data_IF_166885357441
#
_entry.id   IF_166885357441
#
_cell.length_a   1.000
_cell.length_b   1.000
_cell.length_c   1.000
_cell.angle_alpha   90.00
_cell.angle_beta   90.00
_cell.angle_gamma   90.00
#
_symmetry.space_group_name_H-M   'P 1'
#
loop_
_entity.id
_entity.type
_entity.pdbx_description
1 polymer ?
#
# COMPACT_ATOMS: atom_id res chain seq x y z
N UNK A 1 -10.88 22.30 0.03
CA UNK A 1 -9.42 21.24 -0.17
C UNK A 1 -8.96 20.56 1.26
N UNK A 2 -9.49 19.46 1.79
CA UNK A 2 -9.03 18.69 2.72
C UNK A 2 -7.92 17.52 2.71
N UNK A 3 -7.22 16.90 3.47
CA UNK A 3 -6.51 15.91 3.18
C UNK A 3 -6.74 14.48 4.25
N UNK A 4 -6.84 13.54 3.05
CA UNK A 4 -7.83 12.31 3.25
C UNK A 4 -6.81 11.11 3.22
N UNK A 5 -6.98 10.12 4.52
CA UNK A 5 -6.17 8.91 3.91
C UNK A 5 -7.34 8.13 3.68
N UNK A 6 -7.55 7.23 2.83
CA UNK A 6 -8.58 6.40 1.73
C UNK A 6 -7.72 4.99 2.42
N UNK A 7 -8.56 4.08 2.82
CA UNK A 7 -7.80 2.79 3.27
C UNK A 7 -8.92 1.51 2.34
N UNK A 8 -8.13 0.86 1.77
CA UNK A 8 -8.97 -0.21 0.73
C UNK A 8 -8.35 -1.72 1.48
N UNK A 9 -9.06 -2.22 1.77
CA UNK A 9 -9.15 -3.35 1.66
C UNK A 9 -8.60 -4.59 0.84
N UNK A 10 -8.19 -5.72 1.00
CA UNK A 10 -7.80 -6.62 -0.07
C UNK A 10 -8.97 -7.26 -0.78
N UNK A 11 -10.50 -7.06 -0.58
CA UNK A 11 -11.69 -7.07 -1.29
C UNK A 11 -11.51 -6.12 -2.28
N UNK A 12 -11.58 -5.07 -1.73
CA UNK A 12 -11.45 -3.51 -2.58
C UNK A 12 -10.62 -3.49 -3.53
N UNK A 13 -9.57 -4.59 -3.31
CA UNK A 13 -8.38 -4.59 -4.82
C UNK A 13 -7.98 -5.62 -5.23
N UNK A 14 -8.87 -7.19 -5.08
CA UNK A 14 -8.77 -7.91 -5.33
C UNK A 14 -8.67 -8.62 -7.01
N UNK A 15 -9.09 -7.70 -7.54
CA UNK A 15 -9.07 -8.10 -9.33
C UNK A 15 -8.34 -6.28 -9.90
N UNK A 16 -7.95 -6.52 -10.96
CA UNK A 16 -7.60 -5.56 -11.61
C UNK A 16 -9.03 -4.54 -12.05
N UNK A 17 -9.87 -5.40 -12.44
CA UNK A 17 -11.21 -4.19 -12.26
C UNK A 17 -11.78 -3.56 -11.19
N UNK A 18 -11.49 -4.45 -10.18
CA UNK A 18 -11.57 -3.56 -8.82
C UNK A 18 -10.65 -2.46 -8.23
N UNK A 19 -9.08 -2.75 -8.51
CA UNK A 19 -8.06 -1.61 -8.75
C UNK A 19 -8.74 -0.26 -9.26
N UNK A 20 -9.26 -0.54 -10.64
CA UNK A 20 -9.39 0.35 -11.85
C UNK A 20 -10.72 1.13 -10.92
N UNK A 21 -11.67 0.47 -10.29
CA UNK A 21 -12.73 1.21 -9.33
C UNK A 21 -11.88 1.93 -8.23
N UNK A 22 -11.11 1.64 -7.77
CA UNK A 22 -10.76 2.19 -6.58
C UNK A 22 -9.84 3.44 -7.41
N UNK A 23 -9.02 3.52 -8.40
CA UNK A 23 -8.91 4.39 -9.06
C UNK A 23 -9.65 5.58 -9.66
N UNK A 24 -10.66 5.15 -10.37
CA UNK A 24 -12.36 5.98 -10.30
C UNK A 24 -12.68 6.83 -8.89
N UNK A 25 -12.57 6.27 -7.86
CA UNK A 25 -12.87 6.94 -6.29
C UNK A 25 -11.53 8.18 -6.35
N UNK A 26 -10.51 7.42 -6.18
CA UNK A 26 -9.69 8.31 -5.75
C UNK A 26 -9.40 9.57 -6.82
N UNK A 27 -9.62 9.22 -8.33
CA UNK A 27 -9.46 10.38 -9.08
C UNK A 27 -10.81 11.43 -8.72
N UNK A 28 -11.74 11.11 -8.41
CA UNK A 28 -13.22 11.39 -8.21
C UNK A 28 -13.04 12.94 -6.99
N UNK A 29 -12.02 12.08 -5.74
CA UNK A 29 -11.43 12.84 -4.53
C UNK A 29 -10.58 13.99 -5.11
N UNK A 30 -9.50 13.68 -5.92
CA UNK A 30 -8.79 14.92 -6.45
C UNK A 30 -9.52 16.06 -7.28
N UNK A 31 -10.57 15.15 -7.92
CA UNK A 31 -10.99 16.33 -8.85
C UNK A 31 -11.63 17.67 -8.53
N UNK A 32 -11.95 17.02 -6.94
CA UNK A 32 -12.92 17.97 -5.59
C UNK A 32 -11.39 18.65 -5.10
N UNK A 33 -10.42 18.62 -5.13
CA UNK A 33 -9.42 19.17 -4.53
C UNK A 33 -9.15 18.79 -4.01
N UNK A 34 -9.13 17.10 -2.83
CA UNK A 34 -8.53 16.94 -2.18
C UNK A 34 -7.03 16.19 -2.52
N UNK A 35 -6.39 16.37 -1.20
CA UNK A 35 -4.78 16.19 -1.11
C UNK A 35 -5.31 14.49 -0.50
N UNK A 36 -4.99 13.44 -1.48
CA UNK A 36 -5.15 12.06 -1.47
C UNK A 36 -3.71 11.10 -1.01
N UNK A 37 -3.79 10.54 0.54
CA UNK A 37 -3.08 9.26 0.48
C UNK A 37 -3.64 7.64 0.36
N UNK A 38 -3.63 7.04 -0.26
CA UNK A 38 -4.07 5.63 -0.71
C UNK A 38 -3.43 4.76 0.19
N UNK A 39 -3.83 4.18 1.04
CA UNK A 39 -3.52 2.79 1.63
C UNK A 39 -3.68 1.60 1.68
N UNK A 40 -3.19 0.88 0.42
CA UNK A 40 -3.93 -0.38 -0.05
C UNK A 40 -3.11 -1.89 1.01
N UNK A 41 -4.09 -3.15 0.71
CA UNK A 41 -3.94 -4.05 1.24
C UNK A 41 -3.15 -5.01 -0.18
N UNK A 42 -2.65 -6.29 0.32
CA UNK A 42 -2.50 -7.43 -1.01
C UNK A 42 -4.11 -7.36 -1.47
N UNK A 43 -3.41 -7.57 -3.00
CA UNK A 43 -5.10 -8.32 -3.96
C UNK A 43 -5.41 -9.84 -2.77
N UNK A 44 -6.80 -9.79 -2.76
CA UNK A 44 -7.89 -10.52 -2.12
C UNK A 44 -7.17 -11.90 -2.48
N UNK A 45 -6.97 -12.75 -1.66
CA UNK A 45 -6.16 -14.43 -1.42
C UNK A 45 -4.32 -14.46 -1.32
N UNK A 46 -3.91 -12.96 -2.06
CA UNK A 46 -2.23 -13.55 -2.18
C UNK A 46 -1.81 -13.51 -0.99
N UNK A 47 -1.63 -12.97 0.19
CA UNK A 47 -1.44 -13.02 1.46
C UNK A 47 -1.86 -14.70 1.72
N UNK A 48 -2.50 -15.08 1.98
CA UNK A 48 -2.73 -16.36 2.03
C UNK A 48 -2.31 -17.65 1.10
N UNK A 49 -1.89 -16.95 -0.28
CA UNK A 49 -0.76 -18.02 -1.38
C UNK A 49 0.69 -17.63 -1.03
N UNK A 50 1.09 -16.58 -0.59
CA UNK A 50 2.35 -16.19 0.38
C UNK A 50 2.77 -16.72 1.47
N UNK A 51 2.06 -17.14 2.56
CA UNK A 51 1.68 -17.73 3.67
C UNK A 51 1.93 -19.27 3.32
N UNK A 52 1.26 -19.78 2.62
CA UNK A 52 1.59 -21.26 1.63
C UNK A 52 2.80 -21.78 1.56
N UNK A 53 3.69 -20.64 0.48
CA UNK A 53 4.71 -20.56 0.11
C UNK A 53 6.03 -20.51 0.74
N UNK A 54 6.02 -20.08 2.24
CA UNK A 54 6.54 -20.07 3.29
C UNK A 54 6.43 -21.21 4.35
N UNK A 55 5.32 -21.95 4.71
CA UNK A 55 5.28 -23.11 4.94
C UNK A 55 5.32 -24.45 3.87
N UNK A 56 5.04 -24.11 2.34
CA UNK A 56 5.82 -25.35 1.88
C UNK A 56 7.37 -25.39 2.21
N UNK A 57 7.63 -24.83 2.50
CA UNK A 57 9.40 -24.90 2.78
C UNK A 57 9.48 -25.28 4.27
N UNK A 58 8.96 -24.69 5.02
CA UNK A 58 9.08 -24.87 6.70
C UNK A 58 7.99 -23.97 7.11
N UNK A 59 7.68 -25.19 8.27
CA UNK A 59 6.46 -24.84 9.30
C UNK A 59 6.99 -23.95 10.04
N UNK A 60 8.21 -23.75 10.23
CA UNK A 60 8.95 -22.65 11.49
C UNK A 60 9.83 -21.85 10.54
N UNK A 61 9.05 -21.25 9.61
CA UNK A 61 9.56 -20.04 8.66
C UNK A 61 10.28 -19.32 9.53
N UNK A 62 11.16 -18.56 9.42
CA UNK A 62 11.50 -17.79 9.92
C UNK A 62 10.77 -16.20 9.86
N UNK A 63 10.12 -15.68 11.37
CA UNK A 63 9.65 -14.46 11.20
C UNK A 63 9.77 -12.90 9.98
N UNK A 64 11.26 -13.09 9.94
CA UNK A 64 11.70 -11.78 9.67
C UNK A 64 11.29 -11.90 8.20
N UNK A 65 11.72 -13.16 7.50
CA UNK A 65 11.75 -13.15 5.91
C UNK A 65 10.42 -13.74 5.97
N UNK A 66 9.49 -13.93 6.80
CA UNK A 66 7.95 -14.06 6.56
C UNK A 66 7.49 -12.11 5.76
N UNK A 67 7.70 -11.51 7.02
CA UNK A 67 7.48 -10.36 6.92
C UNK A 67 8.21 -9.37 5.58
N UNK A 68 9.28 -9.74 4.86
CA UNK A 68 9.34 -9.42 3.68
C UNK A 68 8.78 -10.29 2.67
N UNK A 69 8.28 -11.19 2.81
CA UNK A 69 7.84 -12.43 1.97
C UNK A 69 6.30 -11.36 1.72
N UNK A 70 5.53 -11.12 2.94
CA UNK A 70 4.10 -11.09 2.48
C UNK A 70 4.11 -9.39 2.25
N UNK A 71 5.09 -8.63 2.88
CA UNK A 71 5.34 -7.33 2.09
C UNK A 71 5.35 -6.83 0.80
N UNK A 72 5.24 -8.08 -0.30
CA UNK A 72 5.74 -7.72 -1.52
C UNK A 72 4.40 -8.16 -1.90
N UNK A 73 3.29 -8.55 -1.23
CA UNK A 73 2.11 -9.05 -2.03
C UNK A 73 1.26 -7.64 -2.05
N UNK A 74 1.52 -6.75 -0.89
CA UNK A 74 1.18 -5.43 -0.99
C UNK A 74 1.65 -4.29 -1.86
N UNK A 75 3.03 -4.37 -2.55
CA UNK A 75 4.13 -3.95 -3.47
C UNK A 75 3.39 -3.99 -4.88
N UNK A 76 2.90 -5.44 -4.96
CA UNK A 76 2.41 -5.75 -6.56
C UNK A 76 0.69 -4.62 -6.58
N UNK A 77 -0.15 -4.42 -5.62
CA UNK A 77 -1.44 -3.78 -5.33
C UNK A 77 -0.51 -2.12 -5.24
N UNK A 78 -0.05 -1.84 -4.98
CA UNK A 78 0.65 -0.04 -4.84
C UNK A 78 1.25 -0.10 -6.18
N UNK A 79 1.81 -0.66 -6.85
CA UNK A 79 2.30 -0.24 -8.05
C UNK A 79 1.25 -0.54 -9.14
N UNK A 80 0.35 -1.01 -9.11
CA UNK A 80 -0.77 -1.62 -10.26
C UNK A 80 -1.72 -0.04 -9.82
N UNK A 81 -2.40 0.16 -8.60
CA UNK A 81 -2.95 1.01 -8.50
C UNK A 81 -2.23 2.68 -8.61
N UNK A 82 -1.37 2.83 -8.38
CA UNK A 82 -0.21 4.01 -8.92
C UNK A 82 -0.26 4.10 -10.40
N UNK A 83 -0.17 3.07 -11.09
CA UNK A 83 -0.27 2.81 -12.66
C UNK A 83 -1.58 3.14 -13.26
N UNK A 84 -2.61 2.92 -12.45
CA UNK A 84 -3.85 2.63 -13.41
C UNK A 84 -4.55 4.65 -12.85
N UNK A 85 -3.90 5.27 -11.78
CA UNK A 85 -4.25 6.76 -11.65
C UNK A 85 -3.21 7.52 -12.64
N UNK A 86 -2.07 6.38 -12.78
CA UNK A 86 -1.62 7.52 -13.94
C UNK A 86 -2.25 7.72 -15.16
N UNK A 87 -2.77 6.65 -15.96
CA UNK A 87 -3.22 6.11 -16.78
C UNK A 87 -3.92 7.28 -17.24
N UNK A 88 -4.96 7.88 -15.79
CA UNK A 88 -5.99 8.01 -15.97
C UNK A 88 -5.72 9.97 -16.20
N UNK A 89 -4.48 10.32 -15.61
CA UNK A 89 -3.88 11.23 -15.98
C UNK A 89 -3.86 12.07 -14.84
N UNK A 90 -3.85 11.17 -13.88
CA UNK A 90 -3.43 11.98 -12.32
C UNK A 90 -1.93 11.00 -12.01
N UNK A 91 -1.67 12.51 -11.28
CA UNK A 91 -0.36 12.35 -10.96
C UNK A 91 -0.05 11.17 -9.89
N UNK A 92 0.65 9.99 -9.80
CA UNK A 92 0.34 9.05 -8.59
C UNK A 92 1.45 8.27 -8.22
N UNK A 93 2.31 8.25 -7.37
CA UNK A 93 3.14 7.51 -6.81
C UNK A 93 3.29 6.53 -5.74
N UNK A 94 3.87 4.95 -6.11
CA UNK A 94 4.02 4.21 -4.99
C UNK A 94 4.89 4.95 -3.80
N UNK A 95 4.67 4.57 -2.23
CA UNK A 95 5.65 4.74 -1.42
C UNK A 95 5.92 3.48 -0.53
N UNK A 96 7.53 2.94 -0.59
CA UNK A 96 7.49 1.91 0.26
C UNK A 96 8.61 2.27 1.84
N UNK A 97 8.92 1.53 2.46
CA UNK A 97 9.08 1.78 3.76
C UNK A 97 10.60 2.57 3.53
N UNK A 98 11.40 2.02 2.82
CA UNK A 98 12.81 3.18 2.73
C UNK A 98 12.21 4.05 2.06
N UNK A 99 11.08 4.16 1.08
CA UNK A 99 11.23 6.18 0.97
C UNK A 99 10.72 7.00 1.63
N UNK A 100 9.85 6.51 3.03
CA UNK A 100 8.95 7.16 3.83
C UNK A 100 9.58 6.42 5.09
N UNK A 101 10.35 6.35 5.69
CA UNK A 101 11.00 5.91 7.16
C UNK A 101 9.70 5.52 7.81
N UNK A 102 9.20 4.15 8.08
CA UNK A 102 8.68 3.75 9.26
C UNK A 102 9.12 3.10 9.90
N UNK A 103 9.23 3.82 11.11
CA UNK A 103 9.81 3.25 12.50
C UNK A 103 9.31 2.17 13.46
N UNK A 104 9.63 1.27 13.74
CA UNK A 104 8.98 0.41 14.54
C UNK A 104 10.01 0.05 15.92
N UNK A 105 9.00 -0.75 16.65
CA UNK A 105 9.56 -1.57 17.62
C UNK A 105 8.93 -3.25 18.00
N UNK A 106 9.86 -3.66 18.24
CA UNK A 106 8.92 -4.89 18.89
C UNK A 106 9.90 -6.56 17.58
N UNK A 107 9.25 -7.15 18.17
CA UNK A 107 9.61 -8.82 17.59
C UNK A 107 8.86 -8.65 15.63
N UNK A 108 9.71 -9.00 15.05
CA UNK A 108 9.24 -9.07 13.78
C UNK A 108 7.92 -10.14 13.60
N UNK A 109 7.20 -9.83 12.39
CA UNK A 109 4.93 -10.10 12.29
C UNK A 109 4.29 -9.30 13.72
N UNK A 110 5.28 -8.79 14.83
CA UNK A 110 4.41 -8.35 15.98
C UNK A 110 4.60 -6.55 16.47
N UNK A 111 5.52 -6.43 15.14
CA UNK A 111 5.99 -4.62 15.86
C UNK A 111 5.23 -4.07 15.77
N UNK A 112 5.83 -2.88 16.63
CA UNK A 112 4.63 -1.64 16.89
C UNK A 112 5.28 -0.05 15.82
N UNK A 113 4.66 0.39 15.10
CA UNK A 113 4.91 1.71 14.33
C UNK A 113 5.02 2.75 15.62
N UNK A 114 6.16 3.19 15.94
CA UNK A 114 6.64 4.29 16.92
C UNK A 114 6.87 5.85 15.64
N UNK A 115 6.88 5.72 14.52
CA UNK A 115 6.93 7.06 14.41
C UNK A 115 7.41 6.97 12.65
N UNK A 116 6.73 7.68 12.04
CA UNK A 116 6.45 7.67 10.22
C UNK A 116 7.20 8.93 10.14
N UNK A 117 8.23 9.01 9.07
CA UNK A 117 8.50 10.51 8.38
C UNK A 117 7.81 10.97 7.41
N UNK A 118 6.82 11.75 7.97
CA UNK A 118 5.71 12.29 6.72
C UNK A 118 6.34 13.58 5.76
N UNK A 119 7.06 13.70 6.01
CA UNK A 119 7.71 15.08 5.08
C UNK A 119 7.69 15.16 3.63
N UNK A 120 8.33 13.73 3.01
CA UNK A 120 8.44 13.47 1.50
C UNK A 120 6.92 13.79 0.98
N UNK A 121 6.29 12.27 1.76
CA UNK A 121 4.84 12.58 1.33
C UNK A 121 3.88 13.41 1.69
N UNK A 122 4.30 14.39 2.53
CA UNK A 122 3.35 15.75 2.30
C UNK A 122 3.65 16.98 1.30
N UNK A 123 4.92 16.83 0.90
CA UNK A 123 5.20 17.34 0.07
C UNK A 123 4.72 17.20 -1.59
N UNK A 124 4.21 15.71 -1.48
CA UNK A 124 4.45 14.98 -2.88
C UNK A 124 3.05 15.04 -2.93
N UNK A 125 1.66 15.06 -1.55
CA UNK A 125 0.43 15.05 -2.04
C UNK A 125 -0.36 16.47 -2.28
N UNK A 126 0.47 17.77 -2.16
CA UNK A 126 0.25 18.98 -2.99
C UNK A 126 -0.14 18.73 -4.17
N UNK A 127 0.56 17.61 -5.03
CA UNK A 127 0.22 17.61 -6.96
C UNK A 127 0.03 16.18 -7.08
N UNK A 128 0.22 15.01 -5.79
CA UNK A 128 -0.30 13.81 -6.28
C UNK A 128 -0.52 13.05 -5.46
N UNK A 129 -1.23 11.95 -5.59
CA UNK A 129 -1.67 10.89 -5.42
C UNK A 129 -0.45 9.80 -4.66
N UNK A 130 -0.24 9.95 -3.09
CA UNK A 130 0.93 8.76 -2.51
C UNK A 130 -0.06 7.32 -2.41
N UNK A 131 0.41 6.37 -2.85
CA UNK A 131 0.26 5.23 -2.23
C UNK A 131 0.81 4.02 -1.73
N UNK A 132 0.30 3.52 -0.78
CA UNK A 132 1.56 3.58 0.58
C UNK A 132 1.09 2.09 0.85
N UNK A 133 1.64 0.86 0.58
CA UNK A 133 1.66 -0.79 1.28
C UNK A 133 1.05 -0.32 2.81
N UNK A 134 -0.22 -1.43 3.35
CA UNK A 134 -0.68 -0.72 4.68
C UNK A 134 0.62 -1.95 5.57
N UNK A 135 0.81 -3.13 5.00
CA UNK A 135 1.94 -3.86 5.33
C UNK A 135 3.52 -3.52 4.54
N UNK A 136 4.67 -3.15 5.78
CA UNK A 136 5.63 -3.18 5.15
C UNK A 136 6.69 -3.76 6.28
#
# INVERSE_FOLDING_TARGET
MVKKVLKFGGTSVGSIKRIQHVADIIKKERLEGNKIIAVVSAMSGKTNELVKLSNDISKNFIKRELDVLLSSGEQVTCALLAGALTEMKIKAQSWLNWQIPIMTEGEHSNARIININTEKINKFIEQGVAVIPGFQ
#
